data_IF_146024934105
#
_entry.id   IF_146024934105
#
_cell.length_a   1.000
_cell.length_b   1.000
_cell.length_c   1.000
_cell.angle_alpha   90.00
_cell.angle_beta   90.00
_cell.angle_gamma   90.00
#
_symmetry.space_group_name_H-M   'P 1'
#
loop_
_entity.id
_entity.type
_entity.pdbx_description
1 polymer ?
#
# COMPACT_ATOMS: atom_id res chain seq x y z
N UNK A 1 3.90 4.76 26.11
CA UNK A 1 4.94 4.43 25.25
C UNK A 1 4.82 2.94 25.28
N UNK A 2 4.83 2.50 24.14
CA UNK A 2 4.80 0.99 23.27
C UNK A 2 6.53 0.69 23.40
N UNK A 3 6.60 -0.11 24.81
CA UNK A 3 8.23 -0.19 24.98
C UNK A 3 8.91 -1.69 24.79
N UNK A 4 7.54 -2.63 24.93
CA UNK A 4 7.24 -4.22 24.56
C UNK A 4 6.34 -4.62 23.98
N UNK A 5 6.18 -4.41 22.18
CA UNK A 5 5.63 -4.62 21.37
C UNK A 5 4.95 -6.13 21.58
N UNK A 6 5.73 -6.39 22.01
CA UNK A 6 5.58 -8.85 22.20
C UNK A 6 4.33 -8.48 23.94
N UNK A 7 4.86 -8.05 24.57
CA UNK A 7 4.07 -7.99 26.21
C UNK A 7 2.67 -7.53 25.60
N UNK A 8 2.86 -5.98 25.22
CA UNK A 8 1.63 -5.19 24.82
C UNK A 8 0.52 -5.64 23.48
N UNK A 9 1.15 -6.26 22.69
CA UNK A 9 0.23 -6.50 21.61
C UNK A 9 -0.07 -7.99 21.91
N UNK A 10 0.61 -9.67 21.65
CA UNK A 10 0.26 -10.42 22.83
C UNK A 10 0.66 -11.15 23.97
N UNK A 11 -0.03 -10.39 24.78
CA UNK A 11 -0.08 -10.65 26.18
C UNK A 11 -0.28 -12.33 26.82
N UNK A 12 -1.24 -13.04 25.78
CA UNK A 12 -1.30 -14.29 25.90
C UNK A 12 -0.06 -15.11 25.61
N UNK A 13 0.53 -14.80 24.61
CA UNK A 13 1.75 -15.43 24.26
C UNK A 13 1.20 -16.66 23.02
N UNK A 14 0.31 -16.06 22.81
CA UNK A 14 -0.08 -16.30 21.26
C UNK A 14 1.01 -17.07 20.68
N UNK A 15 1.43 -18.41 19.74
CA UNK A 15 2.09 -19.05 19.06
C UNK A 15 2.09 -18.43 17.70
N UNK A 16 1.51 -17.94 16.91
CA UNK A 16 1.26 -17.31 15.69
C UNK A 16 0.82 -15.76 16.00
N UNK A 17 1.80 -14.58 15.98
CA UNK A 17 1.95 -13.35 16.05
C UNK A 17 2.37 -12.62 14.77
N UNK A 18 1.83 -11.73 13.76
CA UNK A 18 2.24 -11.17 13.47
C UNK A 18 1.65 -9.58 12.98
N UNK A 19 2.63 -8.62 12.87
CA UNK A 19 2.53 -7.11 12.34
C UNK A 19 2.99 -6.97 11.33
N UNK A 20 1.80 -6.66 10.33
CA UNK A 20 1.91 -6.20 8.92
C UNK A 20 2.36 -4.87 8.16
N UNK A 21 1.66 -3.76 9.57
CA UNK A 21 1.18 -2.58 9.13
C UNK A 21 1.42 -1.83 10.22
N UNK A 22 1.99 -0.72 10.49
CA UNK A 22 1.68 0.33 12.31
C UNK A 22 1.71 1.96 10.84
N UNK A 23 0.67 2.61 11.70
CA UNK A 23 0.03 3.88 11.44
C UNK A 23 -0.45 4.93 13.06
N UNK A 24 1.08 5.95 12.94
CA UNK A 24 0.63 6.74 13.83
C UNK A 24 -0.27 8.09 13.33
N UNK A 25 -1.52 8.41 14.19
CA UNK A 25 -2.10 9.86 13.73
C UNK A 25 -2.14 10.57 15.14
N UNK A 26 -1.42 11.22 15.12
CA UNK A 26 -1.42 12.41 16.02
C UNK A 26 -0.73 12.20 17.40
N UNK A 27 -1.67 11.06 18.30
CA UNK A 27 -0.53 10.56 19.62
C UNK A 27 -1.12 9.30 19.72
N UNK A 28 -2.10 8.57 18.60
CA UNK A 28 -2.47 7.67 18.61
C UNK A 28 -1.42 6.53 17.47
N UNK A 29 -0.76 5.31 18.33
CA UNK A 29 -0.10 4.31 17.50
C UNK A 29 -0.91 3.24 17.01
N UNK A 30 -1.18 3.08 16.15
CA UNK A 30 -1.99 1.57 15.43
C UNK A 30 -0.95 0.86 14.78
N UNK A 31 -1.87 -0.32 14.73
CA UNK A 31 -0.81 -1.52 14.33
C UNK A 31 -2.20 -2.58 14.01
N UNK A 32 -1.73 -3.36 12.97
CA UNK A 32 -2.62 -4.30 11.88
C UNK A 32 -1.88 -5.55 11.82
N UNK A 33 -2.73 -6.73 11.82
CA UNK A 33 -1.92 -8.19 11.73
C UNK A 33 -2.95 -9.00 12.04
N UNK A 34 -2.42 -10.32 12.51
CA UNK A 34 -2.68 -11.68 12.77
C UNK A 34 -2.41 -11.81 14.47
N UNK A 35 -2.78 -12.63 15.63
CA UNK A 35 -2.71 -13.24 16.35
C UNK A 35 -3.56 -14.39 16.61
N UNK A 36 -3.32 -15.43 17.13
CA UNK A 36 -3.79 -16.45 17.79
C UNK A 36 -3.10 -18.00 17.51
N UNK A 37 -3.65 -19.00 17.26
CA UNK A 37 -2.68 -20.47 17.20
C UNK A 37 -2.38 -20.57 15.37
N UNK A 38 -2.17 -21.49 15.22
CA UNK A 38 -1.84 -22.21 13.58
C UNK A 38 -3.12 -22.40 12.70
N UNK A 39 -4.36 -22.72 13.55
CA UNK A 39 -5.20 -23.27 12.75
C UNK A 39 -6.25 -21.73 13.13
N UNK A 40 -6.53 -21.27 14.19
CA UNK A 40 -7.78 -20.13 14.73
C UNK A 40 -6.86 -19.25 14.89
N UNK A 41 -6.79 -18.23 13.52
CA UNK A 41 -5.74 -16.82 13.48
C UNK A 41 -7.00 -15.71 13.48
N UNK A 42 -6.99 -14.40 14.28
CA UNK A 42 -7.36 -13.62 14.45
C UNK A 42 -7.46 -12.55 13.70
N UNK A 43 -7.87 -11.77 12.64
CA UNK A 43 -7.49 -10.36 12.14
C UNK A 43 -7.83 -9.51 12.88
N UNK A 44 -6.81 -8.66 13.14
CA UNK A 44 -7.02 -7.59 14.30
C UNK A 44 -5.96 -6.57 13.72
N UNK A 45 -6.54 -5.46 14.70
CA UNK A 45 -5.85 -4.02 14.67
C UNK A 45 -5.49 -3.98 16.45
N UNK A 46 -4.63 -3.27 16.39
CA UNK A 46 -4.53 -2.36 18.07
C UNK A 46 -3.87 -0.89 17.90
N UNK A 47 -5.21 -0.19 18.59
CA UNK A 47 -4.58 1.39 19.19
C UNK A 47 -4.36 1.06 20.67
N UNK A 48 -3.21 1.96 20.49
CA UNK A 48 -1.82 2.14 21.93
C UNK A 48 -1.97 0.85 22.59
N UNK A 49 -2.28 -0.35 22.03
CA UNK A 49 -1.92 -1.55 22.69
C UNK A 49 -3.56 -2.40 22.91
N UNK A 50 -4.73 -1.51 22.73
CA UNK A 50 -5.90 -2.00 22.82
C UNK A 50 -6.19 -3.08 21.73
N UNK A 51 -6.17 -4.15 21.75
CA UNK A 51 -6.54 -5.13 20.78
C UNK A 51 -8.16 -4.74 20.44
N UNK A 52 -8.76 -5.12 19.11
CA UNK A 52 -10.00 -5.02 18.34
C UNK A 52 -9.57 -6.13 17.53
N UNK A 53 -10.47 -7.39 17.64
CA UNK A 53 -10.80 -8.41 16.73
C UNK A 53 -11.42 -7.71 15.58
N UNK A 54 -11.37 -8.04 14.64
CA UNK A 54 -11.96 -7.54 13.01
C UNK A 54 -12.89 -9.16 12.76
N UNK A 55 -11.75 -10.12 12.53
CA UNK A 55 -12.22 -11.47 12.04
C UNK A 55 -11.76 -13.01 12.94
N UNK A 56 -12.63 -13.82 13.28
CA UNK A 56 -12.37 -14.65 13.94
C UNK A 56 -12.33 -16.23 13.28
N UNK A 57 -11.23 -16.97 13.42
CA UNK A 57 -11.04 -18.26 12.77
C UNK A 57 -11.10 -17.76 10.96
N UNK A 58 -9.67 -16.81 10.57
CA UNK A 58 -9.70 -16.57 9.82
C UNK A 58 -8.18 -16.57 9.22
N UNK A 59 -7.95 -17.27 7.87
CA UNK A 59 -6.80 -17.89 7.75
C UNK A 59 -6.10 -16.59 6.68
N UNK A 60 -6.64 -15.47 6.57
CA UNK A 60 -6.90 -14.59 6.15
C UNK A 60 -5.26 -13.68 6.13
N UNK A 61 -5.33 -12.19 5.60
CA UNK A 61 -4.31 -11.52 5.79
C UNK A 61 -4.51 -10.21 5.52
N UNK A 62 -4.29 -9.54 6.98
CA UNK A 62 -3.90 -8.40 6.69
C UNK A 62 -2.96 -7.62 6.14
N UNK A 63 -3.17 -6.40 5.51
CA UNK A 63 -2.00 -6.05 4.55
C UNK A 63 -1.33 -4.48 4.69
N UNK A 64 -2.30 -3.44 4.55
CA UNK A 64 -1.95 -1.98 4.95
C UNK A 64 -2.79 -1.47 5.80
N UNK A 65 -2.76 -0.52 6.17
CA UNK A 65 -3.26 0.28 7.40
C UNK A 65 -2.72 1.95 7.08
N UNK A 66 -4.18 2.95 7.34
CA UNK A 66 -4.32 4.14 7.65
C UNK A 66 -5.22 4.97 8.23
N UNK A 67 -4.98 5.94 8.86
CA UNK A 67 -6.11 6.79 9.65
C UNK A 67 -6.08 8.01 9.06
N UNK A 68 -7.62 8.32 8.40
CA UNK A 68 -8.11 9.60 7.93
C UNK A 68 -9.47 9.97 8.34
N UNK A 69 -8.96 11.31 9.10
CA UNK A 69 -10.77 11.49 9.43
C UNK A 69 -11.18 10.86 10.59
N UNK A 70 -10.32 10.77 11.52
CA UNK A 70 -10.99 9.55 12.60
C UNK A 70 -11.16 8.22 12.33
N UNK A 71 -11.30 7.61 10.85
CA UNK A 71 -11.70 6.35 10.91
C UNK A 71 -10.56 5.78 10.04
N UNK A 72 -10.30 3.91 10.90
CA UNK A 72 -9.32 3.02 10.59
C UNK A 72 -9.61 2.88 8.97
N UNK A 73 -8.83 2.85 8.07
CA UNK A 73 -8.96 2.09 7.10
C UNK A 73 -7.70 0.51 7.13
N UNK A 74 -8.33 -0.49 6.64
CA UNK A 74 -7.05 -1.68 6.74
C UNK A 74 -7.57 -2.67 5.42
N UNK A 75 -6.46 -2.87 4.63
CA UNK A 75 -7.02 -3.79 3.87
C UNK A 75 -6.59 -5.12 4.15
N UNK A 76 -7.48 -6.16 3.47
CA UNK A 76 -7.20 -7.58 4.34
C UNK A 76 -7.61 -8.92 3.02
N UNK A 77 -7.49 -9.52 2.97
CA UNK A 77 -7.37 -10.95 2.74
C UNK A 77 -8.33 -11.77 3.85
N UNK A 78 -9.57 -12.05 3.25
CA UNK A 78 -10.25 -12.61 4.75
C UNK A 78 -10.96 -13.84 3.84
N UNK A 79 -11.88 -15.10 5.01
CA UNK A 79 -12.45 -16.09 4.59
C UNK A 79 -13.57 -15.15 3.71
N UNK A 80 -13.84 -13.84 3.63
CA UNK A 80 -15.22 -13.62 2.94
C UNK A 80 -14.92 -12.86 1.52
N UNK A 81 -13.78 -12.78 1.38
CA UNK A 81 -13.17 -12.47 -0.01
C UNK A 81 -12.34 -11.25 0.35
N UNK A 82 -11.98 -10.88 -0.87
CA UNK A 82 -10.69 -9.85 -0.75
C UNK A 82 -11.18 -8.13 -0.22
N UNK A 83 -11.03 -7.81 0.37
CA UNK A 83 -11.86 -6.04 0.42
C UNK A 83 -10.83 -5.26 1.38
N UNK A 84 -11.46 -4.32 2.21
CA UNK A 84 -11.16 -3.68 3.40
C UNK A 84 -12.37 -3.46 4.68
N UNK A 85 -11.73 -3.26 5.40
CA UNK A 85 -12.31 -3.17 6.77
C UNK A 85 -12.22 -1.29 6.93
N UNK A 86 -13.46 -0.92 6.84
CA UNK A 86 -13.69 0.95 7.55
C UNK A 86 -14.33 0.53 8.96
N UNK A 87 -13.49 1.46 10.25
CA UNK A 87 -14.21 1.09 11.63
C UNK A 87 -14.74 -0.31 11.70
N UNK A 88 -13.81 -1.55 11.25
CA UNK A 88 -14.26 -2.69 11.86
C UNK A 88 -15.22 -3.59 11.17
N UNK A 89 -15.68 -2.78 10.08
CA UNK A 89 -17.02 -3.72 9.35
C UNK A 89 -15.97 -3.76 7.72
N UNK A 90 -16.21 -4.99 7.14
CA UNK A 90 -15.59 -5.54 6.34
C UNK A 90 -16.16 -4.89 4.71
N UNK A 91 -15.68 -4.65 3.77
CA UNK A 91 -16.32 -4.23 2.68
C UNK A 91 -15.93 -5.60 1.83
N UNK A 92 -16.79 -6.29 1.12
CA UNK A 92 -16.01 -6.68 -0.05
C UNK A 92 -15.86 -6.34 -1.23
N UNK A 93 -14.74 -6.33 -1.50
CA UNK A 93 -14.16 -6.14 -2.98
C UNK A 93 -13.51 -7.48 -4.29
N UNK A 94 -14.40 -8.67 -3.79
CA UNK A 94 -13.75 -9.81 -4.39
C UNK A 94 -13.73 -9.45 -6.39
N UNK A 95 -14.92 -8.64 -6.55
CA UNK A 95 -14.26 -8.30 -8.22
C UNK A 95 -12.73 -7.95 -8.91
N UNK A 96 -11.86 -8.05 -7.63
CA UNK A 96 -10.48 -7.54 -7.54
C UNK A 96 -9.58 -8.34 -7.30
N UNK A 97 -8.71 -8.39 -8.07
CA UNK A 97 -7.34 -9.68 -8.21
C UNK A 97 -6.59 -9.59 -7.13
N UNK A 98 -6.38 -7.95 -7.24
CA UNK A 98 -5.16 -7.99 -5.93
C UNK A 98 -5.49 -6.30 -5.66
N UNK A 99 -5.19 -6.25 -3.85
CA UNK A 99 -5.42 -5.14 -3.35
C UNK A 99 -3.63 -4.65 -3.35
N UNK A 100 -3.12 -3.29 -4.38
CA UNK A 100 -1.83 -3.38 -3.83
C UNK A 100 -1.30 -2.48 -2.61
N UNK A 101 -2.59 -1.73 -2.42
CA UNK A 101 -2.75 -0.36 -1.16
C UNK A 101 -3.49 0.37 -1.21
N UNK A 102 -3.43 1.63 0.32
CA UNK A 102 -4.27 2.43 0.58
C UNK A 102 -3.09 3.59 0.49
N UNK A 103 -3.76 4.66 -0.02
CA UNK A 103 -2.82 6.49 -0.36
C UNK A 103 -3.64 7.05 0.60
N UNK A 104 -3.56 7.69 1.58
CA UNK A 104 -4.36 8.83 1.84
C UNK A 104 -3.60 10.52 1.04
N UNK A 105 -4.75 10.68 -0.15
CA UNK A 105 -5.29 12.07 -0.75
C UNK A 105 -5.38 12.95 -0.24
N UNK A 106 -5.13 14.37 0.66
CA UNK A 106 -5.79 14.72 1.03
C UNK A 106 -6.40 14.36 2.16
N UNK A 107 -7.54 14.74 2.47
CA UNK A 107 -8.44 14.25 3.31
C UNK A 107 -9.04 12.62 2.44
N UNK A 108 -8.66 12.09 1.38
CA UNK A 108 -9.41 10.86 1.09
C UNK A 108 -8.40 9.92 0.79
N UNK A 109 -9.42 8.92 0.90
CA UNK A 109 -8.72 7.69 1.67
C UNK A 109 -8.79 7.20 -0.01
N UNK A 110 -7.95 6.34 -0.90
CA UNK A 110 -7.86 5.55 -1.71
C UNK A 110 -7.63 4.06 -1.95
N UNK A 111 -8.06 3.11 -2.46
CA UNK A 111 -7.57 1.75 -2.76
C UNK A 111 -7.04 1.55 -4.05
N UNK A 112 -5.96 1.09 -4.05
CA UNK A 112 -5.45 0.61 -5.45
C UNK A 112 -5.02 -0.73 -5.40
N UNK A 113 -4.66 -0.95 -7.00
CA UNK A 113 -4.56 -2.52 -7.08
C UNK A 113 -4.73 -2.72 -8.89
N UNK A 114 -5.27 -3.75 -8.73
CA UNK A 114 -5.35 -4.76 -10.53
C UNK A 114 -6.92 -5.18 -9.98
N UNK A 115 -7.62 -5.66 -11.39
CA UNK A 115 -9.16 -6.21 -11.49
C UNK A 115 -8.86 -7.28 -11.98
N UNK A 116 -9.30 -8.33 -11.55
CA UNK A 116 -9.49 -9.48 -12.12
C UNK A 116 -9.85 -9.59 -13.77
N UNK A 117 -9.13 -10.28 -14.78
CA UNK A 117 -9.70 -10.54 -15.97
C UNK A 117 -11.03 -11.37 -16.23
N UNK A 118 -10.71 -12.74 -15.07
CA UNK A 118 -11.94 -13.49 -15.26
C UNK A 118 -12.73 -13.42 -15.36
N UNK A 119 -13.51 -12.30 -14.44
CA UNK A 119 -15.06 -11.55 -14.30
C UNK A 119 -15.53 -11.02 -15.38
N UNK A 120 -14.83 -10.61 -16.42
CA UNK A 120 -15.20 -9.39 -17.30
C UNK A 120 -14.95 -9.52 -18.35
N UNK A 121 -14.49 -10.78 -19.17
CA UNK A 121 -13.31 -11.40 -20.47
C UNK A 121 -12.76 -9.76 -21.30
N UNK A 122 -11.95 -9.69 -19.87
CA UNK A 122 -11.19 -8.47 -20.73
C UNK A 122 -9.97 -8.68 -19.81
N UNK A 123 -8.52 -8.20 -21.15
CA UNK A 123 -7.26 -8.65 -20.09
C UNK A 123 -7.08 -7.93 -18.86
N UNK A 124 -6.48 -8.13 -17.29
CA UNK A 124 -6.09 -7.11 -16.40
C UNK A 124 -6.00 -5.90 -16.65
N UNK A 125 -6.79 -5.14 -15.19
CA UNK A 125 -6.93 -3.47 -15.54
C UNK A 125 -6.70 -3.21 -14.24
N UNK A 126 -5.74 -2.04 -14.05
CA UNK A 126 -4.97 -1.38 -12.89
C UNK A 126 -6.16 -0.10 -12.66
N UNK A 127 -6.64 -0.73 -11.49
CA UNK A 127 -7.90 0.36 -10.76
C UNK A 127 -7.48 1.05 -9.56
N UNK A 128 -7.87 2.57 -9.35
CA UNK A 128 -7.78 2.99 -7.91
C UNK A 128 -9.55 3.23 -7.10
N UNK A 129 -10.14 2.85 -6.14
CA UNK A 129 -11.47 3.24 -5.69
C UNK A 129 -11.12 4.57 -4.67
N UNK A 130 -11.54 5.77 -4.82
CA UNK A 130 -11.70 6.62 -3.90
C UNK A 130 -12.63 6.00 -2.74
N UNK A 131 -12.75 5.30 -1.48
CA UNK A 131 -13.19 5.14 -0.24
C UNK A 131 -14.02 6.00 0.32
N UNK A 132 -13.53 7.22 -0.07
CA UNK A 132 -14.55 8.49 0.65
C UNK A 132 -15.65 8.80 -0.09
N UNK A 133 -15.08 8.44 -1.55
CA UNK A 133 -16.85 8.65 -2.34
C UNK A 133 -17.21 7.83 -2.46
N UNK A 134 -16.60 6.33 -2.93
CA UNK A 134 -17.60 5.12 -3.04
C UNK A 134 -16.83 5.28 -4.69
N UNK A 135 -16.34 5.70 -5.34
CA UNK A 135 -16.18 6.02 -6.50
C UNK A 135 -14.84 5.04 -7.11
N UNK A 136 -14.87 4.02 -8.15
CA UNK A 136 -13.84 3.30 -8.93
C UNK A 136 -13.58 4.10 -10.01
N UNK A 137 -12.26 4.04 -10.11
CA UNK A 137 -11.50 4.16 -11.80
C UNK A 137 -10.80 3.01 -12.28
N UNK A 138 -10.81 2.90 -13.57
CA UNK A 138 -10.06 2.12 -14.17
C UNK A 138 -9.77 2.57 -15.56
N UNK A 139 -7.98 2.02 -15.56
CA UNK A 139 -6.93 3.10 -16.46
C UNK A 139 -7.01 1.59 -17.48
N UNK A 140 -6.89 1.91 -19.04
CA UNK A 140 -7.45 1.26 -19.83
C UNK A 140 -5.54 1.36 -20.23
N UNK A 141 -5.21 0.01 -20.81
CA UNK A 141 -3.67 -0.21 -21.35
C UNK A 141 -3.05 -0.01 -19.81
N UNK A 142 -3.27 -0.08 -18.66
CA UNK A 142 -2.72 0.02 -17.56
C UNK A 142 -3.30 -1.83 -16.75
N UNK A 143 -2.21 -2.95 -16.81
CA UNK A 143 -3.02 -3.92 -16.18
C UNK A 143 -2.83 -3.56 -14.44
N UNK A 144 -2.22 -2.97 -13.80
CA UNK A 144 -1.54 -3.13 -12.42
C UNK A 144 -1.55 -1.68 -11.85
N UNK A 145 -2.13 -1.16 -10.93
CA UNK A 145 -1.41 -0.11 -10.15
C UNK A 145 -0.91 -0.09 -9.00
N UNK A 146 0.45 -0.11 -8.60
CA UNK A 146 1.83 -1.06 -7.50
C UNK A 146 1.70 0.53 -6.42
N UNK A 147 1.66 1.87 -6.98
CA UNK A 147 2.01 2.89 -6.10
C UNK A 147 0.77 3.96 -6.14
N UNK A 148 0.14 4.47 -5.46
CA UNK A 148 -0.20 6.06 -5.27
C UNK A 148 -0.37 7.05 -4.94
N UNK A 149 -0.71 8.16 -5.36
CA UNK A 149 -0.06 9.34 -4.74
C UNK A 149 -0.59 10.58 -5.10
N UNK A 150 -0.83 11.99 -4.61
CA UNK A 150 -1.58 12.65 -5.17
C UNK A 150 -1.46 14.31 -4.35
N UNK A 151 -0.90 15.10 -5.16
CA UNK A 151 -0.76 16.29 -4.84
C UNK A 151 -0.95 17.42 -5.83
N UNK A 152 -1.49 18.94 -5.08
CA UNK A 152 -2.64 19.64 -6.32
C UNK A 152 -3.74 19.26 -6.95
N UNK A 153 -4.45 18.79 -6.86
CA UNK A 153 -5.76 17.93 -7.33
C UNK A 153 -4.90 17.43 -8.34
N UNK A 154 -3.94 16.68 -8.43
CA UNK A 154 -3.25 15.70 -9.18
C UNK A 154 -3.03 14.55 -8.49
N UNK A 155 -3.43 13.51 -9.45
CA UNK A 155 -3.38 11.87 -9.02
C UNK A 155 -1.79 10.84 -9.82
N UNK A 156 -0.82 10.41 -8.92
CA UNK A 156 -0.02 10.07 -9.81
C UNK A 156 0.25 8.60 -9.52
N UNK A 157 0.91 7.71 -10.44
CA UNK A 157 0.73 6.48 -9.85
C UNK A 157 1.52 6.23 -10.92
N UNK A 158 2.52 4.56 -10.58
CA UNK A 158 3.18 3.28 -11.34
C UNK A 158 2.65 2.42 -11.45
N UNK A 159 2.94 1.81 -12.78
CA UNK A 159 2.94 0.30 -13.12
C UNK A 159 3.44 -0.56 -12.98
N UNK A 160 5.01 -0.23 -12.09
CA UNK A 160 5.74 -0.74 -11.77
C UNK A 160 7.12 -0.55 -12.14
N UNK A 161 7.24 0.33 -14.11
CA UNK A 161 8.12 0.56 -14.36
C UNK A 161 7.83 2.38 -15.48
N UNK A 162 6.18 2.23 -15.67
CA UNK A 162 5.85 3.41 -16.05
C UNK A 162 4.96 4.14 -15.23
N UNK A 163 5.15 5.53 -15.67
CA UNK A 163 4.38 6.67 -14.46
C UNK A 163 3.38 7.34 -14.98
N UNK A 164 2.81 8.02 -14.20
CA UNK A 164 1.48 8.36 -14.87
C UNK A 164 0.94 9.40 -14.18
N UNK A 165 0.18 10.80 -14.68
CA UNK A 165 -0.16 11.91 -13.89
C UNK A 165 -1.87 11.99 -14.50
N UNK A 166 -2.42 11.72 -13.56
CA UNK A 166 -4.30 11.35 -14.03
C UNK A 166 -4.41 10.67 -15.10
N UNK A 167 -4.09 9.12 -15.40
CA UNK A 167 -4.13 8.33 -15.63
C UNK A 167 -3.01 8.60 -17.33
N UNK A 168 -2.55 9.45 -17.64
CA UNK A 168 -1.77 10.22 -18.40
C UNK A 168 -0.04 9.33 -18.37
N UNK A 169 0.15 8.42 -19.07
CA UNK A 169 1.67 8.64 -19.18
C UNK A 169 2.19 9.86 -19.17
N UNK A 170 3.56 9.57 -17.90
CA UNK A 170 4.60 10.63 -18.15
C UNK A 170 6.12 9.92 -18.68
N UNK A 171 6.92 10.68 -19.04
CA UNK A 171 8.07 10.34 -19.59
C UNK A 171 9.05 10.63 -18.57
N UNK A 172 9.33 9.93 -17.62
CA UNK A 172 10.52 10.00 -16.01
C UNK A 172 11.48 9.47 -16.43
N UNK A 173 12.21 8.55 -17.61
CA UNK A 173 13.21 7.90 -16.96
C UNK A 173 14.36 8.10 -18.28
N UNK A 174 15.49 7.96 -17.66
CA UNK A 174 16.64 7.34 -18.46
C UNK A 174 16.41 6.01 -18.94
N UNK A 175 17.16 6.08 -20.17
CA UNK A 175 17.32 4.56 -20.59
C UNK A 175 17.86 3.82 -19.92
N UNK A 176 17.06 2.72 -19.57
CA UNK A 176 18.09 1.55 -18.86
C UNK A 176 16.76 1.58 -17.44
N UNK A 177 16.30 2.34 -16.97
CA UNK A 177 15.55 1.68 -15.66
C UNK A 177 14.32 0.52 -15.98
N UNK A 178 14.79 0.06 -15.30
CA UNK A 178 13.80 -1.61 -15.67
C UNK A 178 12.40 -1.72 -14.50
N UNK A 179 12.42 -1.03 -14.15
CA UNK A 179 11.36 -0.87 -12.16
C UNK A 179 11.57 0.62 -11.66
N UNK A 180 10.77 1.05 -10.67
CA UNK A 180 9.95 1.71 -9.86
C UNK A 180 9.90 1.28 -8.67
N UNK A 181 10.95 1.50 -7.36
CA UNK A 181 10.67 1.14 -6.13
C UNK A 181 9.42 1.76 -5.60
N UNK A 182 9.83 3.06 -5.48
CA UNK A 182 8.97 3.97 -4.54
C UNK A 182 9.25 5.17 -5.08
N UNK A 183 7.55 6.23 -4.60
CA UNK A 183 7.74 7.26 -5.36
C UNK A 183 7.29 8.29 -4.34
N UNK A 184 7.19 9.53 -4.42
CA UNK A 184 6.56 10.78 -3.37
C UNK A 184 6.63 12.21 -4.84
N UNK A 185 5.57 12.57 -4.11
CA UNK A 185 5.61 13.64 -4.99
C UNK A 185 4.82 14.69 -3.75
N UNK A 186 5.92 16.05 -3.62
CA UNK A 186 4.81 16.94 -2.32
C UNK A 186 5.48 18.43 -3.34
N UNK A 187 4.79 18.88 -2.59
CA UNK A 187 4.77 20.80 -3.42
C UNK A 187 5.30 20.48 -4.93
N UNK A 188 4.51 19.56 -5.99
CA UNK A 188 4.68 19.25 -7.20
C UNK A 188 6.27 19.32 -7.38
N UNK A 189 7.02 18.60 -6.18
CA UNK A 189 8.00 17.85 -6.94
C UNK A 189 8.01 16.88 -7.36
N UNK A 190 8.36 15.95 -7.74
CA UNK A 190 8.68 14.82 -7.80
C UNK A 190 10.02 13.73 -7.45
N UNK A 191 10.13 12.59 -6.60
CA UNK A 191 11.07 12.23 -5.88
C UNK A 191 10.80 10.69 -6.41
N UNK A 192 11.65 10.09 -7.02
CA UNK A 192 11.62 8.63 -7.69
C UNK A 192 12.58 7.78 -7.61
N UNK A 193 12.28 7.06 -6.68
CA UNK A 193 13.80 5.67 -6.48
C UNK A 193 13.02 4.66 -7.57
N UNK A 194 14.28 4.34 -8.28
CA UNK A 194 14.28 3.51 -9.27
C UNK A 194 14.99 2.13 -9.30
N UNK A 195 14.91 1.42 -9.99
CA UNK A 195 15.99 0.35 -10.72
C UNK A 195 16.10 0.01 -11.94
N UNK A 196 17.58 0.10 -12.31
CA UNK A 196 18.32 -1.14 -13.62
C UNK A 196 19.00 -2.32 -13.02
N UNK A 197 18.26 -3.35 -13.31
CA UNK A 197 18.10 -4.55 -12.64
C UNK A 197 18.54 -5.43 -14.41
N UNK A 198 20.19 -5.10 -14.51
CA UNK A 198 20.99 -5.54 -15.44
C UNK A 198 22.28 -6.80 -14.83
N UNK A 199 23.10 -6.85 -15.23
CA UNK A 199 24.36 -7.13 -15.28
C UNK A 199 24.87 -6.59 -13.73
N UNK A 200 24.81 -5.36 -13.96
CA UNK A 200 24.90 -4.62 -13.04
C UNK A 200 24.06 -3.82 -12.43
N UNK A 201 23.30 -3.87 -11.12
CA UNK A 201 22.40 -3.86 -10.45
C UNK A 201 22.67 -1.98 -10.30
N UNK A 202 22.01 -1.52 -10.36
CA UNK A 202 22.06 -0.03 -9.59
C UNK A 202 20.83 1.08 -9.40
N UNK A 203 20.32 1.54 -8.23
CA UNK A 203 19.68 2.02 -7.74
C UNK A 203 19.57 3.86 -7.75
N UNK A 204 18.33 4.13 -8.71
CA UNK A 204 18.43 6.00 -8.63
C UNK A 204 17.55 6.56 -8.28
N UNK A 205 17.87 8.07 -7.38
CA UNK A 205 16.89 9.01 -7.25
C UNK A 205 16.82 10.02 -8.29
N UNK A 206 15.84 9.59 -8.72
CA UNK A 206 15.51 11.17 -9.48
C UNK A 206 14.60 11.84 -8.77
N UNK A 207 14.97 13.62 -8.86
CA UNK A 207 14.32 14.79 -8.14
C UNK A 207 13.89 15.39 -9.42
N UNK A 208 12.65 15.82 -10.03
CA UNK A 208 11.75 16.56 -10.92
C UNK A 208 12.93 16.39 -12.56
N UNK A 209 12.86 14.38 -13.02
CA UNK A 209 13.81 14.48 -13.91
C UNK A 209 15.49 14.37 -13.97
N UNK A 210 15.78 14.66 -12.66
CA UNK A 210 17.20 14.95 -12.85
C UNK A 210 17.62 13.86 -11.54
N UNK A 211 18.66 13.26 -12.56
CA UNK A 211 19.33 11.82 -11.32
C UNK A 211 19.94 12.74 -10.08
N UNK A 212 19.83 12.59 -8.86
CA UNK A 212 20.44 13.44 -7.67
C UNK A 212 21.16 12.80 -6.92
N UNK A 213 21.15 11.38 -7.15
CA UNK A 213 21.78 9.87 -6.82
C UNK A 213 21.43 8.83 -7.50
N UNK A 214 22.75 7.87 -7.43
CA UNK A 214 23.30 6.83 -7.74
C UNK A 214 24.01 5.52 -6.73
N UNK A 215 23.33 4.51 -7.26
CA UNK A 215 24.20 3.42 -5.89
C UNK A 215 24.17 2.46 -6.72
N UNK A 216 25.47 1.17 -6.62
CA UNK A 216 25.42 0.37 -7.40
C UNK A 216 24.78 -1.00 -6.19
N UNK A 217 23.98 -1.91 -6.45
CA UNK A 217 23.73 -2.96 -5.45
C UNK A 217 24.99 -3.27 -4.47
N UNK A 218 26.05 -3.48 -4.97
CA UNK A 218 27.15 -4.09 -4.30
C UNK A 218 27.68 -3.18 -2.98
N UNK A 219 27.13 -1.97 -3.38
CA UNK A 219 27.47 -1.10 -2.01
C UNK A 219 26.37 -0.36 -1.01
N UNK A 220 24.62 -0.70 -1.53
CA UNK A 220 23.99 -0.40 -1.08
C UNK A 220 22.58 -0.90 -1.84
N UNK A 221 21.88 -0.89 -1.15
CA UNK A 221 20.29 -0.84 -1.38
C UNK A 221 18.87 0.27 -1.09
N UNK A 222 18.03 0.74 -1.66
CA UNK A 222 17.49 1.64 -1.06
C UNK A 222 15.59 0.85 -2.05
N UNK A 223 14.86 0.50 -0.53
CA UNK A 223 13.68 0.10 -0.86
C UNK A 223 12.67 0.96 -0.48
N UNK A 224 12.60 2.24 -0.47
CA UNK A 224 11.65 3.16 -0.08
C UNK A 224 12.51 4.83 0.20
N UNK A 225 10.97 5.35 -0.12
CA UNK A 225 11.27 6.93 0.12
C UNK A 225 10.16 7.68 0.89
N UNK A 226 10.89 8.56 1.80
CA UNK A 226 10.45 9.22 2.49
C UNK A 226 10.89 10.96 2.62
N UNK A 227 9.42 11.60 2.07
CA UNK A 227 9.96 13.34 1.61
C UNK A 227 9.24 13.78 3.27
N UNK A 228 9.89 14.66 3.54
CA UNK A 228 9.14 15.63 5.11
C UNK A 228 8.68 16.86 4.09
#
# INVERSE_FOLDING_TARGET
VLIDLKSQLNPNNEPFFQINDMYIDGNDVYFCGHIGNYTTKEICYWKNGVKTTLSSNDSGSAYLMLVSNNELYFTAQSNSGRGYYKNGVFTDETYYCAIYGLSKINNEVYLYGMKDSSLTGSNYQGYYKNLTTGISTYVSNVEIIRNLNGDNNNLYFNDGINFYTNNIPTTFFYSGVTGIIDFKIVNNNSYILSIEDTSDVNFYLDINNTNSMQINAADGEFTSILVL
#
